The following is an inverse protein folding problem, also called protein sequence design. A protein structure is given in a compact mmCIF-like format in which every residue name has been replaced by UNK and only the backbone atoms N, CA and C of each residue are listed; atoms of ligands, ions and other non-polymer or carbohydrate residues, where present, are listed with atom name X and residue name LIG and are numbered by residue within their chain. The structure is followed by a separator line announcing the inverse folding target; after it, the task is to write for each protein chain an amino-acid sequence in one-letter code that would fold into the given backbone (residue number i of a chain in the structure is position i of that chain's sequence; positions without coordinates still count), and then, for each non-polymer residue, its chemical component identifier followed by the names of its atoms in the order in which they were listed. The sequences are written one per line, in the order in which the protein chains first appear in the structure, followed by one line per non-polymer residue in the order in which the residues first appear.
data_IF_951544479737
#
_entry.id   IF_951544479737
#
_cell.length_a   1.000
_cell.length_b   1.000
_cell.length_c   1.000
_cell.angle_alpha   90.00
_cell.angle_beta   90.00
_cell.angle_gamma   90.00
#
_symmetry.space_group_name_H-M   'P 1'
#
loop_
_entity.id
_entity.type
_entity.pdbx_description
1 polymer ?
#
# COMPACT_ATOMS: atom_id res chain seq x y z
N UNK A 1 -38.66 20.24 -44.09
CA UNK A 1 -38.88 19.16 -44.06
C UNK A 1 -37.12 18.97 -43.55
N UNK A 2 -37.35 18.34 -42.31
CA UNK A 2 -36.29 17.80 -41.02
C UNK A 2 -35.35 16.78 -41.42
N UNK A 3 -34.08 17.18 -41.85
CA UNK A 3 -33.28 15.94 -41.42
C UNK A 3 -31.85 16.34 -41.00
N UNK A 4 -31.63 16.33 -39.75
CA UNK A 4 -30.69 15.56 -38.96
C UNK A 4 -29.26 16.12 -39.63
N UNK A 5 -28.60 17.10 -38.79
CA UNK A 5 -27.27 17.54 -38.86
C UNK A 5 -26.66 17.19 -37.31
N UNK A 6 -26.94 16.68 -36.59
CA UNK A 6 -27.02 16.10 -34.85
C UNK A 6 -25.82 14.95 -34.98
N UNK A 7 -24.94 15.22 -35.45
CA UNK A 7 -24.04 13.45 -35.14
C UNK A 7 -22.49 13.92 -34.89
N UNK A 8 -21.74 15.04 -35.35
CA UNK A 8 -20.10 14.73 -35.03
C UNK A 8 -19.47 15.95 -33.49
N UNK A 9 -20.41 15.57 -32.58
CA UNK A 9 -19.95 16.32 -31.16
C UNK A 9 -19.67 15.34 -30.22
N UNK A 10 -19.83 14.17 -30.55
CA UNK A 10 -19.97 12.73 -30.21
C UNK A 10 -18.68 11.74 -29.78
N UNK A 11 -17.92 12.36 -30.66
CA UNK A 11 -16.12 11.62 -30.64
C UNK A 11 -15.58 12.56 -30.06
N UNK A 12 -14.86 12.91 -28.69
CA UNK A 12 -13.65 13.31 -28.14
C UNK A 12 -13.79 13.33 -26.40
N UNK A 13 -15.11 13.20 -26.00
CA UNK A 13 -15.19 13.24 -24.58
C UNK A 13 -14.62 11.22 -23.70
N UNK A 14 -14.00 10.48 -24.91
CA UNK A 14 -13.09 10.22 -24.39
C UNK A 14 -11.88 9.52 -24.93
N UNK A 15 -11.35 10.60 -25.43
CA UNK A 15 -10.35 10.90 -25.67
C UNK A 15 -9.14 12.12 -24.68
N UNK A 16 -10.28 12.82 -24.05
CA UNK A 16 -9.84 13.86 -22.97
C UNK A 16 -10.10 13.03 -21.53
N UNK A 17 -10.25 11.84 -21.38
CA UNK A 17 -10.24 10.85 -20.33
C UNK A 17 -9.13 10.48 -20.43
N UNK A 18 -7.67 11.09 -20.75
CA UNK A 18 -6.52 10.64 -20.63
C UNK A 18 -5.99 11.41 -19.15
N UNK A 19 -6.17 10.53 -18.37
CA UNK A 19 -5.38 10.49 -16.89
C UNK A 19 -5.24 11.76 -15.92
N UNK A 20 -6.58 11.99 -15.24
CA UNK A 20 -6.93 12.96 -13.82
C UNK A 20 -5.83 12.06 -12.73
N UNK A 21 -4.57 12.34 -12.91
CA UNK A 21 -3.80 12.24 -11.41
C UNK A 21 -3.44 10.78 -11.22
N UNK A 22 -2.44 10.63 -12.15
CA UNK A 22 -1.45 9.43 -12.02
C UNK A 22 -0.68 9.92 -10.77
N UNK A 23 -0.66 9.18 -9.97
CA UNK A 23 -0.18 9.58 -8.99
C UNK A 23 1.65 9.25 -9.00
N UNK A 24 2.69 10.45 -8.72
CA UNK A 24 3.71 10.35 -8.85
C UNK A 24 4.54 8.97 -8.19
N UNK A 25 5.24 8.37 -8.75
CA UNK A 25 6.16 7.86 -8.63
C UNK A 25 6.97 7.66 -6.94
N UNK A 26 7.69 8.62 -6.86
CA UNK A 26 7.86 9.03 -5.30
C UNK A 26 7.38 9.09 -4.64
N UNK A 27 5.90 9.37 -4.69
CA UNK A 27 5.05 9.17 -3.42
C UNK A 27 5.12 7.34 -3.03
N UNK A 28 4.84 6.38 -4.12
CA UNK A 28 4.82 5.55 -3.44
C UNK A 28 6.13 4.90 -3.06
N UNK A 29 7.73 4.93 -3.12
CA UNK A 29 8.79 5.12 -2.83
C UNK A 29 8.80 5.66 -1.69
N UNK A 30 8.09 6.78 -1.18
CA UNK A 30 8.30 7.39 0.08
C UNK A 30 7.70 6.30 0.88
N UNK A 31 6.64 6.05 0.71
CA UNK A 31 5.59 4.60 1.09
C UNK A 31 6.47 3.74 1.53
N UNK A 32 7.13 2.83 0.85
CA UNK A 32 7.97 1.96 0.93
C UNK A 32 9.38 2.00 1.48
N UNK A 33 9.85 3.44 1.34
CA UNK A 33 10.87 3.61 2.69
C UNK A 33 10.88 3.85 4.18
N UNK A 34 9.29 4.58 4.10
CA UNK A 34 8.68 4.97 5.45
C UNK A 34 8.31 3.59 5.92
N UNK A 35 7.89 2.26 5.48
CA UNK A 35 7.53 1.61 5.89
C UNK A 35 8.60 0.51 6.27
N UNK A 36 9.53 0.11 5.22
CA UNK A 36 11.01 -0.26 5.78
C UNK A 36 11.84 0.45 6.97
N UNK A 37 11.48 1.82 7.03
CA UNK A 37 12.22 2.42 7.87
C UNK A 37 11.45 1.58 9.39
N UNK A 38 10.55 1.98 9.71
CA UNK A 38 9.32 1.61 10.82
C UNK A 38 9.71 0.54 11.03
N UNK A 39 9.34 -1.02 10.35
CA UNK A 39 9.75 -2.09 10.94
C UNK A 39 11.06 -2.17 11.54
N UNK A 40 12.37 -1.78 10.37
CA UNK A 40 13.22 -1.80 10.98
C UNK A 40 14.14 -1.18 12.18
N UNK A 41 13.24 -0.11 13.05
CA UNK A 41 13.42 1.11 13.90
C UNK A 41 12.58 0.32 14.79
N UNK A 42 11.54 -0.54 14.99
CA UNK A 42 10.30 -0.76 15.95
C UNK A 42 11.81 -2.62 16.68
N UNK A 43 12.27 -3.06 15.14
CA UNK A 43 12.87 -4.10 15.46
C UNK A 43 13.99 -4.25 16.50
N UNK A 44 14.56 -2.88 15.82
CA UNK A 44 16.36 -2.74 16.42
C UNK A 44 15.73 -1.97 18.26
N UNK A 45 14.41 -1.78 18.49
CA UNK A 45 13.85 -0.81 20.09
C UNK A 45 13.54 -2.40 21.02
N UNK A 46 12.97 -2.83 20.31
CA UNK A 46 12.05 -4.09 20.49
C UNK A 46 11.85 -5.55 19.66
N UNK A 47 12.68 -5.96 19.73
CA UNK A 47 12.99 -7.09 18.28
C UNK A 47 12.07 -8.38 19.60
N UNK A 48 11.75 -8.61 20.11
CA UNK A 48 11.01 -9.39 20.50
C UNK A 48 9.36 -9.35 20.72
N UNK A 49 9.17 -8.15 20.19
CA UNK A 49 7.36 -7.77 20.37
C UNK A 49 6.99 -7.33 18.85
N UNK A 50 8.52 -7.19 18.01
CA UNK A 50 8.18 -7.08 16.57
C UNK A 50 6.49 -7.59 15.77
N UNK A 51 6.26 -8.98 16.11
CA UNK A 51 5.38 -9.73 15.88
C UNK A 51 3.85 -9.16 15.99
N UNK A 52 3.98 -8.50 17.01
CA UNK A 52 2.71 -7.93 17.81
C UNK A 52 2.50 -6.05 17.86
N UNK A 53 3.33 -5.79 16.63
CA UNK A 53 3.81 -4.20 16.55
C UNK A 53 2.91 -3.14 16.52
N UNK A 54 2.54 -1.84 16.85
CA UNK A 54 1.97 -0.77 15.97
C UNK A 54 2.81 -0.04 15.25
N UNK A 55 2.78 -0.20 14.21
CA UNK A 55 3.58 1.08 12.98
C UNK A 55 2.97 2.21 13.23
N UNK A 56 4.04 3.05 12.87
CA UNK A 56 2.88 4.27 13.29
C UNK A 56 2.35 4.73 12.29
N UNK A 57 1.01 5.15 12.55
CA UNK A 57 -0.21 5.52 12.22
C UNK A 57 -0.48 5.48 10.94
N UNK A 58 0.37 6.81 10.19
CA UNK A 58 0.26 7.87 8.89
C UNK A 58 0.91 6.75 8.15
N UNK A 59 1.81 5.23 7.91
CA UNK A 59 2.71 4.64 7.11
C UNK A 59 1.23 3.58 7.12
N UNK A 60 0.66 3.45 8.18
CA UNK A 60 -0.31 2.38 8.49
C UNK A 60 -1.57 3.08 7.06
N UNK A 61 -2.28 4.18 7.12
CA UNK A 61 -3.12 4.83 6.54
C UNK A 61 -2.36 4.97 4.97
N UNK A 62 -1.08 5.01 4.93
CA UNK A 62 -0.53 5.50 3.25
C UNK A 62 -0.39 4.31 2.40
N UNK A 63 -0.11 3.00 3.27
CA UNK A 63 -0.34 1.74 2.52
C UNK A 63 -2.04 1.78 2.39
N UNK A 64 -2.88 1.69 3.20
CA UNK A 64 -4.41 1.60 2.70
C UNK A 64 -4.56 2.29 1.65
N UNK A 65 -4.27 3.69 1.89
CA UNK A 65 -4.27 4.58 0.70
C UNK A 65 -3.45 3.77 -0.68
N UNK A 66 -2.59 3.42 -0.41
CA UNK A 66 -1.93 3.06 -1.77
C UNK A 66 -2.84 1.46 -2.03
N UNK A 67 -3.12 0.94 -1.13
CA UNK A 67 -3.90 -0.05 -1.61
C UNK A 67 -5.66 -0.01 -2.53
N UNK A 68 -6.00 1.14 -1.91
CA UNK A 68 -7.63 1.86 -2.79
C UNK A 68 -7.15 2.15 -3.84
N UNK A 69 -5.98 3.20 -4.42
CA UNK A 69 -5.73 3.83 -5.85
C UNK A 69 -4.77 3.40 -6.06
N UNK A 70 -4.09 2.85 -6.39
CA UNK A 70 -3.17 1.34 -6.64
C UNK A 70 -3.30 0.24 -6.12
N UNK A 71 -4.12 -1.27 -6.44
CA UNK A 71 -3.70 -2.30 -5.61
C UNK A 71 -2.46 -3.24 -6.53
N UNK A 72 -2.09 -2.75 -7.60
CA UNK A 72 -0.84 -3.72 -7.57
C UNK A 72 0.25 -3.31 -7.31
N UNK A 73 0.66 -1.55 -7.78
CA UNK A 73 1.64 -0.67 -6.61
C UNK A 73 1.84 -1.27 -5.39
N UNK A 74 0.49 -1.24 -4.74
CA UNK A 74 0.60 -1.38 -3.21
C UNK A 74 1.28 -3.23 -2.67
N UNK A 75 0.78 -3.66 -3.73
CA UNK A 75 1.73 -5.11 -3.57
C UNK A 75 3.26 -4.77 -3.47
N UNK A 76 3.56 -4.13 -4.81
CA UNK A 76 4.81 -4.66 -4.54
C UNK A 76 5.78 -3.53 -4.01
N UNK A 77 5.09 -2.50 -3.61
CA UNK A 77 5.74 -1.48 -2.57
C UNK A 77 6.12 -2.35 -1.32
N UNK A 78 5.03 -2.89 -1.14
CA UNK A 78 4.86 -4.37 0.59
C UNK A 78 5.72 -5.27 0.48
N UNK A 79 6.07 -5.83 -0.57
CA UNK A 79 6.68 -6.34 -0.88
C UNK A 79 7.78 -6.27 -1.12
N UNK A 80 8.98 -5.36 -1.39
CA UNK A 80 9.68 -5.00 -1.56
C UNK A 80 10.03 -4.12 -0.52
N UNK A 81 9.05 -3.76 0.43
CA UNK A 81 9.72 -3.35 1.90
C UNK A 81 9.52 -4.33 2.36
N UNK A 82 8.78 -5.55 2.77
CA UNK A 82 9.40 -6.78 3.37
C UNK A 82 10.64 -7.57 3.01
N UNK A 83 10.67 -7.47 1.87
CA UNK A 83 11.96 -8.59 1.48
C UNK A 83 13.49 -7.28 2.00
N UNK A 84 13.36 -6.19 1.22
CA UNK A 84 14.63 -5.32 2.30
C UNK A 84 14.79 -5.34 3.93
N UNK A 85 13.38 -5.21 4.51
CA UNK A 85 14.08 -5.22 5.72
C UNK A 85 14.35 -6.73 6.46
N UNK A 86 14.15 -7.83 5.77
CA UNK A 86 14.53 -9.21 6.48
C UNK A 86 16.17 -9.35 6.07
N UNK A 87 16.21 -8.39 4.97
CA UNK A 87 17.80 -8.39 4.74
C UNK A 87 19.42 -7.74 6.25
N UNK A 88 20.24 -7.73 6.39
CA UNK A 88 21.39 -7.61 7.04
C UNK A 88 20.88 -7.17 8.88
N UNK A 89 21.12 -8.15 9.28
CA UNK A 89 20.33 -8.16 10.96
C UNK A 89 18.87 -7.18 10.90
N UNK A 90 18.52 -7.53 10.24
CA UNK A 90 17.06 -7.65 10.32
C UNK A 90 16.02 -8.29 10.61
N UNK A 91 14.48 -8.20 10.91
CA UNK A 91 14.03 -8.85 11.24
C UNK A 91 14.00 -10.14 10.31
N UNK A 92 12.94 -11.24 11.07
CA UNK A 92 12.56 -12.19 9.89
C UNK A 92 11.64 -12.00 9.19
N UNK A 93 11.48 -12.15 7.85
CA UNK A 93 10.56 -11.81 7.15
C UNK A 93 8.88 -12.12 7.63
N UNK A 94 8.66 -12.92 8.18
CA UNK A 94 7.46 -13.41 8.96
C UNK A 94 7.23 -12.51 10.28
N UNK A 95 8.00 -12.12 11.03
CA UNK A 95 7.84 -11.05 12.27
C UNK A 95 7.40 -9.80 11.36
N UNK A 96 8.12 -9.07 10.39
CA UNK A 96 7.95 -8.30 9.79
C UNK A 96 6.09 -8.32 8.90
N UNK A 97 6.13 -9.44 8.94
CA UNK A 97 4.63 -10.01 8.03
C UNK A 97 3.46 -9.74 9.13
N UNK A 98 4.16 -10.56 9.73
CA UNK A 98 2.91 -10.52 11.32
C UNK A 98 2.79 -8.54 12.00
N UNK A 99 3.99 -7.71 11.89
CA UNK A 99 3.63 -6.75 12.61
C UNK A 99 2.62 -6.17 11.60
N UNK A 100 3.01 -5.95 10.22
CA UNK A 100 2.37 -5.31 8.87
C UNK A 100 0.75 -5.45 9.14
N UNK A 101 0.35 -7.24 10.04
CA UNK A 101 -0.83 -7.51 9.42
C UNK A 101 -1.89 -7.06 10.43
N UNK A 102 -0.99 -7.04 11.81
CA UNK A 102 -1.41 -6.36 13.08
C UNK A 102 -1.76 -4.44 12.94
N UNK A 103 -0.59 -4.25 12.26
CA UNK A 103 -0.81 -3.07 12.03
C UNK A 103 -2.10 -2.29 11.40
N UNK A 104 -2.32 -3.33 10.37
CA UNK A 104 -3.25 -2.80 9.83
C UNK A 104 -4.85 -2.77 9.96
N UNK A 105 -4.97 -3.97 11.24
CA UNK A 105 -6.17 -4.11 11.81
C UNK A 105 -6.25 -2.59 12.81
N UNK A 106 -5.16 -1.97 12.53
CA UNK A 106 -5.86 -0.60 13.60
C UNK A 106 -6.47 0.15 12.65
N UNK A 107 -7.20 1.47 13.72
CA UNK A 107 -8.09 2.83 13.18
C UNK A 107 -6.33 3.28 12.62
N UNK A 108 -6.80 4.18 11.36
CA UNK A 108 -5.77 4.92 11.33
C UNK A 108 -6.61 6.31 10.44
N UNK A 109 -5.43 7.22 10.38
CA UNK A 109 -6.63 8.98 9.65
C UNK A 109 -6.97 8.73 7.83
N UNK A 110 -8.23 8.52 7.95
CA UNK A 110 -8.54 8.34 6.07
C UNK A 110 -9.32 7.16 6.22
N UNK A 111 -9.15 5.69 7.14
CA UNK A 111 -9.48 4.55 6.81
C UNK A 111 -9.61 3.54 7.95
N UNK A 112 -11.16 3.42 7.80
CA UNK A 112 -11.01 1.96 9.01
C UNK A 112 -10.09 1.11 9.25
N UNK A 113 -10.03 0.19 10.23
CA UNK A 113 -9.37 -0.59 10.66
C UNK A 113 -9.93 -1.64 9.56
N UNK A 114 -9.10 -2.85 9.01
CA UNK A 114 -9.06 -4.03 8.43
C UNK A 114 -9.59 -4.93 9.21
N UNK A 115 -10.03 -5.77 8.40
CA UNK A 115 -10.30 -7.15 9.43
C UNK A 115 -9.09 -8.06 9.29
N UNK A 116 -8.59 -8.97 10.37
CA UNK A 116 -7.48 -9.65 10.41
C UNK A 116 -7.53 -10.26 8.90
N UNK A 117 -8.69 -10.88 8.16
CA UNK A 117 -8.64 -11.34 7.18
C UNK A 117 -7.97 -10.69 6.05
N UNK A 118 -8.49 -9.86 6.06
CA UNK A 118 -8.64 -8.75 5.13
C UNK A 118 -6.83 -8.60 4.83
N UNK A 119 -6.23 -8.04 6.02
CA UNK A 119 -4.76 -7.83 6.07
C UNK A 119 -4.17 -9.14 5.74
N UNK A 120 -4.18 -10.18 6.48
CA UNK A 120 -3.94 -11.33 6.18
C UNK A 120 -4.04 -11.76 4.92
N UNK A 121 -4.65 -11.77 3.79
CA UNK A 121 -4.45 -11.42 2.30
C UNK A 121 -4.16 -10.82 1.47
N UNK A 122 -4.36 -9.44 2.41
CA UNK A 122 -3.46 -8.08 1.18
C UNK A 122 -1.85 -8.77 1.51
N UNK A 123 -1.31 -9.24 2.77
CA UNK A 123 0.08 -9.37 3.01
C UNK A 123 0.67 -10.68 2.39
N UNK A 124 -0.09 -11.66 2.45
CA UNK A 124 0.20 -13.19 1.82
C UNK A 124 0.55 -12.56 0.19
N UNK A 125 -0.94 -11.79 -0.60
CA UNK A 125 -0.71 -11.56 -1.22
C UNK A 125 0.48 -10.85 -2.02
N UNK A 126 1.20 -9.90 -1.45
CA UNK A 126 2.32 -9.04 -1.13
C UNK A 126 3.97 -9.88 -1.38
N UNK A 127 3.72 -10.99 -0.40
CA UNK A 127 4.85 -12.04 -0.02
C UNK A 127 4.73 -13.34 -1.74
N UNK A 128 3.39 -13.44 -1.75
CA UNK A 128 3.88 -14.12 -3.01
C UNK A 128 3.68 -13.36 -4.83
N UNK A 129 3.85 -12.11 -4.62
CA UNK A 129 3.81 -11.71 -5.61
C UNK A 129 5.67 -11.39 -5.81
N UNK A 130 6.66 -12.01 -5.04
CA UNK A 130 7.98 -12.36 -5.44
C UNK A 130 8.29 -12.98 -6.64
#
# INVERSE_FOLDING_TARGET
MVTDYESEAHIDARAAAGRQGEVPGEVYETIRLALQWNLREYHRKHPAQLPSCDLYVYVVSAVKWARETNPGVALYLTQSALTAVADDDGPTLDDAAACLRHSLTQESPGHNAWSYDEASRFVTAALLAR
#
